data_IF_603632065521
#
_entry.id   IF_603632065521
#
_cell.length_a   1.000
_cell.length_b   1.000
_cell.length_c   1.000
_cell.angle_alpha   90.00
_cell.angle_beta   90.00
_cell.angle_gamma   90.00
#
_symmetry.space_group_name_H-M   'P 1'
#
loop_
_entity.id
_entity.type
_entity.pdbx_description
1 polymer ?
#
# COMPACT_ATOMS: atom_id res chain seq x y z
N UNK A 1 -11.21 46.08 -30.54
CA UNK A 1 -10.61 46.03 -29.09
C UNK A 1 -11.10 44.47 -28.65
N UNK A 2 -9.81 43.71 -28.88
CA UNK A 2 -10.31 42.55 -27.98
C UNK A 2 -10.02 41.09 -27.96
N UNK A 3 -8.66 41.14 -28.40
CA UNK A 3 -7.80 39.86 -29.49
C UNK A 3 -6.19 39.81 -28.26
N UNK A 4 -6.71 40.14 -27.35
CA UNK A 4 -5.11 40.03 -26.28
C UNK A 4 -4.64 38.71 -24.97
N UNK A 5 -5.94 38.01 -25.29
CA UNK A 5 -5.78 36.73 -23.82
C UNK A 5 -5.84 35.72 -24.13
N UNK A 6 -5.29 35.28 -25.72
CA UNK A 6 -5.05 34.14 -26.28
C UNK A 6 -3.84 33.76 -26.84
N UNK A 7 -2.64 34.26 -26.49
CA UNK A 7 -1.54 34.29 -26.35
C UNK A 7 -0.19 34.08 -25.68
N UNK A 8 -0.46 33.22 -24.58
CA UNK A 8 0.11 33.32 -23.17
C UNK A 8 0.18 31.34 -22.90
N UNK A 9 -0.82 31.15 -23.41
CA UNK A 9 -1.41 29.38 -23.40
C UNK A 9 -0.67 28.19 -23.31
N UNK A 10 0.65 28.93 -24.86
CA UNK A 10 1.01 27.35 -25.40
C UNK A 10 2.44 26.82 -24.78
N UNK A 11 2.86 27.64 -24.50
CA UNK A 11 4.68 27.88 -24.40
C UNK A 11 5.00 27.54 -22.76
N UNK A 12 4.25 27.36 -22.07
CA UNK A 12 5.28 27.29 -21.09
C UNK A 12 4.04 25.82 -20.55
N UNK A 13 4.14 24.30 -20.17
CA UNK A 13 4.60 23.33 -19.23
C UNK A 13 4.95 21.58 -19.68
N UNK A 14 5.63 21.46 -20.81
CA UNK A 14 5.89 20.31 -21.24
C UNK A 14 7.04 19.42 -20.24
N UNK A 15 7.30 20.68 -19.21
CA UNK A 15 8.13 20.46 -18.31
C UNK A 15 8.08 20.07 -16.96
N UNK A 16 6.68 20.03 -16.53
CA UNK A 16 6.22 19.67 -15.60
C UNK A 16 5.45 18.68 -15.74
N UNK A 17 4.93 18.34 -16.98
CA UNK A 17 4.28 16.85 -17.10
C UNK A 17 5.22 15.70 -17.02
N UNK A 18 6.59 15.87 -17.42
CA UNK A 18 7.46 14.80 -17.06
C UNK A 18 7.89 14.29 -15.47
N UNK A 19 7.40 15.42 -14.60
CA UNK A 19 7.76 15.23 -12.92
C UNK A 19 6.43 13.96 -12.57
N UNK A 20 5.41 14.37 -13.65
CA UNK A 20 3.89 13.56 -12.98
C UNK A 20 4.33 12.18 -13.16
N UNK A 21 4.81 12.23 -14.65
CA UNK A 21 5.26 10.95 -15.16
C UNK A 21 5.88 9.52 -14.09
N UNK A 22 6.95 10.31 -13.55
CA UNK A 22 7.81 9.58 -12.86
C UNK A 22 6.99 8.84 -11.50
N UNK A 23 6.09 10.15 -10.88
CA UNK A 23 5.39 10.01 -9.73
C UNK A 23 4.22 8.85 -10.00
N UNK A 24 3.46 8.63 -11.00
CA UNK A 24 2.67 8.43 -11.36
C UNK A 24 2.88 6.40 -11.64
N UNK A 25 3.98 6.32 -12.18
CA UNK A 25 4.39 5.26 -12.60
C UNK A 25 5.15 4.49 -11.38
N UNK A 26 5.61 5.11 -10.42
CA UNK A 26 6.32 4.40 -9.14
C UNK A 26 5.00 3.93 -8.15
N UNK A 27 3.98 5.17 -8.20
CA UNK A 27 2.90 4.64 -7.17
C UNK A 27 2.01 3.53 -7.89
N UNK A 28 1.41 3.76 -9.16
CA UNK A 28 1.24 2.58 -10.28
C UNK A 28 1.85 0.69 -9.24
N UNK A 29 3.42 0.89 -9.53
CA UNK A 29 3.92 -0.48 -9.28
C UNK A 29 4.19 -0.77 -7.76
N UNK A 30 4.10 0.33 -7.47
CA UNK A 30 3.70 -0.30 -5.10
C UNK A 30 2.25 -0.23 -5.14
N UNK A 31 1.45 0.09 -6.15
CA UNK A 31 -0.19 -0.71 -5.54
C UNK A 31 -0.58 -1.85 -6.59
N UNK A 32 0.73 -2.35 -7.38
CA UNK A 32 0.60 -3.34 -8.01
C UNK A 32 0.69 -4.32 -7.36
N UNK A 33 1.68 -4.10 -6.45
CA UNK A 33 2.26 -4.78 -5.32
C UNK A 33 1.59 -5.42 -4.18
N UNK A 34 1.36 -4.18 -3.65
CA UNK A 34 0.27 -4.06 -2.34
C UNK A 34 -1.36 -4.73 -2.66
N UNK A 35 -1.37 -4.55 -3.58
CA UNK A 35 -2.91 -4.88 -4.10
C UNK A 35 -2.74 -6.58 -4.15
N UNK A 36 -2.02 -7.05 -3.73
CA UNK A 36 -2.06 -8.81 -3.91
C UNK A 36 -2.70 -9.09 -2.68
N UNK A 37 -3.80 -10.46 -2.73
CA UNK A 37 -4.67 -10.72 -1.49
C UNK A 37 -3.75 -10.87 -0.40
N UNK A 38 -3.70 -10.16 0.22
CA UNK A 38 -3.01 -10.63 1.93
C UNK A 38 -3.71 -12.11 2.08
N UNK A 39 -2.89 -12.94 2.00
CA UNK A 39 -3.73 -14.36 2.14
C UNK A 39 -3.14 -14.79 4.03
N UNK A 40 -3.54 -14.54 5.12
CA UNK A 40 -3.66 -14.54 6.34
C UNK A 40 -3.34 -16.46 6.54
N UNK A 41 -3.98 -16.96 5.84
CA UNK A 41 -3.73 -18.74 5.64
C UNK A 41 -2.45 -18.91 5.59
N UNK A 42 -1.37 -18.42 4.74
CA UNK A 42 0.04 -18.77 4.85
C UNK A 42 0.69 -18.66 6.08
N UNK A 43 0.37 -17.32 6.96
CA UNK A 43 1.09 -17.23 7.86
C UNK A 43 0.78 -17.36 9.46
N UNK A 44 -0.94 -18.25 9.79
CA UNK A 44 -1.74 -18.41 10.69
C UNK A 44 -1.20 -19.91 10.68
N UNK A 45 -0.38 -20.61 10.33
CA UNK A 45 0.16 -21.87 10.20
C UNK A 45 0.90 -22.21 11.61
N UNK A 46 0.97 -21.36 12.37
CA UNK A 46 1.69 -21.25 13.57
C UNK A 46 0.54 -21.06 14.42
N UNK A 47 0.28 -22.00 14.97
CA UNK A 47 -1.01 -22.22 15.85
C UNK A 47 0.06 -21.11 17.19
N UNK A 48 -0.81 -20.70 18.40
CA UNK A 48 -0.53 -19.91 19.51
C UNK A 48 0.90 -20.56 19.91
N UNK A 49 1.79 -19.54 19.61
CA UNK A 49 3.01 -19.62 20.18
C UNK A 49 3.42 -20.47 21.67
N UNK A 50 4.77 -20.49 22.02
CA UNK A 50 4.72 -21.19 23.34
C UNK A 50 4.29 -19.91 24.26
N UNK A 51 4.26 -18.87 23.90
CA UNK A 51 3.84 -17.39 25.33
C UNK A 51 2.49 -17.41 24.86
N UNK A 52 1.78 -17.71 24.08
CA UNK A 52 0.22 -17.86 24.26
C UNK A 52 0.22 -19.03 25.18
N UNK A 53 0.44 -19.88 24.99
CA UNK A 53 0.21 -21.38 25.91
C UNK A 53 0.70 -20.96 27.31
N UNK A 54 2.16 -20.30 27.49
CA UNK A 54 2.14 -19.74 28.95
C UNK A 54 0.92 -18.88 29.36
N UNK A 55 0.12 -18.32 28.87
CA UNK A 55 -0.40 -17.42 29.72
C UNK A 55 -2.17 -18.27 29.51
N UNK A 56 -2.53 -18.99 28.48
CA UNK A 56 -3.56 -19.65 28.41
C UNK A 56 -3.42 -21.20 28.55
N UNK A 57 -2.55 -21.93 29.04
CA UNK A 57 -3.13 -23.09 29.03
C UNK A 57 -2.80 -24.01 30.36
N UNK A 58 -3.00 -23.01 31.28
CA UNK A 58 -2.95 -23.50 32.99
C UNK A 58 -4.73 -23.80 33.09
N UNK A 59 -5.46 -23.57 31.78
CA UNK A 59 -7.12 -23.65 32.25
C UNK A 59 -7.42 -25.08 31.93
N UNK A 60 -6.67 -26.08 31.66
CA UNK A 60 -7.35 -27.30 30.35
C UNK A 60 -6.20 -28.47 31.35
N UNK A 61 -5.35 -28.38 32.21
CA UNK A 61 -4.58 -29.44 32.67
C UNK A 61 -4.45 -29.73 34.30
N UNK A 62 -5.40 -29.74 35.19
CA UNK A 62 -5.76 -30.47 36.18
C UNK A 62 -6.02 -31.61 36.37
N UNK A 63 -5.58 -32.86 36.67
CA UNK A 63 -5.69 -34.11 36.75
C UNK A 63 -6.41 -33.96 37.86
N UNK A 64 -8.00 -34.64 37.30
CA UNK A 64 -8.52 -35.30 38.30
C UNK A 64 -8.25 -36.95 38.43
#
# INVERSE_FOLDING_TARGET
MGRAIAAISHVTLPRLAQLDGVVIQFFSRLFQEIAHPYRPERHYMRGPGPAWHAKNGGLHGAPR
#
